data_IF_973693665377
#
_entry.id   IF_973693665377
#
_cell.length_a   1.000
_cell.length_b   1.000
_cell.length_c   1.000
_cell.angle_alpha   90.00
_cell.angle_beta   90.00
_cell.angle_gamma   90.00
#
_symmetry.space_group_name_H-M   'P 1'
#
loop_
_entity.id
_entity.type
_entity.pdbx_description
1 polymer ?
#
# COMPACT_ATOMS: atom_id res chain seq x y z
N UNK A 1 -4.84 -24.05 -34.86
CA UNK A 1 -4.65 -25.14 -33.98
C UNK A 1 -3.97 -25.02 -33.16
N UNK A 2 -4.46 -24.85 -31.64
CA UNK A 2 -3.54 -24.78 -30.59
C UNK A 2 -2.58 -23.54 -30.29
N UNK A 3 -2.20 -23.09 -28.92
CA UNK A 3 -2.36 -23.67 -27.71
C UNK A 3 -3.31 -22.81 -26.32
N UNK A 4 -3.59 -23.98 -26.15
CA UNK A 4 -4.69 -23.07 -25.00
C UNK A 4 -3.33 -23.07 -23.90
N UNK A 5 -3.25 -22.08 -23.26
CA UNK A 5 -2.15 -21.50 -22.07
C UNK A 5 -2.63 -22.44 -20.80
N UNK A 6 -1.70 -23.22 -20.30
CA UNK A 6 -2.26 -24.09 -19.41
C UNK A 6 -2.85 -23.49 -18.00
N UNK A 7 -3.92 -23.91 -17.88
CA UNK A 7 -4.37 -23.45 -16.46
C UNK A 7 -3.62 -24.11 -15.49
N UNK A 8 -2.56 -24.13 -15.28
CA UNK A 8 -1.38 -24.27 -13.96
C UNK A 8 -2.15 -24.06 -12.61
N UNK A 9 -2.43 -25.16 -11.90
CA UNK A 9 -2.73 -24.98 -10.74
C UNK A 9 -1.98 -24.10 -9.84
N UNK A 10 -2.66 -22.98 -9.60
CA UNK A 10 -1.91 -22.01 -8.54
C UNK A 10 -1.50 -22.62 -7.28
N UNK A 11 -0.26 -22.47 -6.75
CA UNK A 11 -0.21 -23.57 -5.63
C UNK A 11 -0.48 -22.70 -4.24
N UNK A 12 -1.71 -23.43 -4.26
CA UNK A 12 -2.82 -23.03 -2.84
C UNK A 12 -2.04 -22.96 -1.60
N UNK A 13 -1.41 -21.74 -1.20
CA UNK A 13 -0.71 -21.71 0.36
C UNK A 13 -1.76 -22.51 1.61
N UNK A 14 -1.43 -23.11 2.40
CA UNK A 14 -2.15 -23.55 3.44
C UNK A 14 -1.34 -22.43 4.73
N UNK A 15 -2.69 -21.73 5.10
CA UNK A 15 -2.15 -20.11 5.86
C UNK A 15 -1.82 -21.59 7.15
N UNK A 16 -2.85 -22.09 7.57
CA UNK A 16 -2.70 -23.13 9.15
C UNK A 16 -1.01 -23.46 9.06
N UNK A 17 -0.40 -24.14 8.21
CA UNK A 17 0.80 -24.57 8.87
C UNK A 17 1.62 -23.53 7.86
N UNK A 18 1.25 -22.34 7.20
CA UNK A 18 2.62 -21.36 6.75
C UNK A 18 2.83 -20.22 7.67
N UNK A 19 3.89 -19.83 8.04
CA UNK A 19 3.87 -19.22 9.03
C UNK A 19 3.26 -17.28 8.29
N UNK A 20 2.59 -16.20 8.32
CA UNK A 20 2.98 -15.31 7.82
C UNK A 20 3.78 -14.30 7.92
N UNK A 21 4.45 -13.78 6.71
CA UNK A 21 5.21 -12.86 6.61
C UNK A 21 4.85 -11.35 6.90
N UNK A 22 5.78 -10.13 7.16
CA UNK A 22 5.05 -9.20 7.71
C UNK A 22 4.93 -7.80 6.39
N UNK A 23 4.00 -7.64 6.09
CA UNK A 23 3.66 -6.63 4.76
C UNK A 23 2.96 -4.74 5.49
N UNK A 24 4.25 -4.06 4.95
CA UNK A 24 3.59 -2.38 5.25
C UNK A 24 2.89 -1.92 3.95
N UNK A 25 1.60 -1.40 4.69
CA UNK A 25 0.67 -0.70 3.39
C UNK A 25 0.70 0.83 3.77
N UNK A 26 1.21 0.88 2.86
CA UNK A 26 1.03 2.67 3.07
C UNK A 26 -0.15 3.13 1.99
N UNK A 27 -0.95 4.32 2.86
CA UNK A 27 -1.93 4.66 2.07
C UNK A 27 -1.82 6.19 2.37
N UNK A 28 -2.45 6.60 1.54
CA UNK A 28 -2.43 8.78 1.15
C UNK A 28 -4.22 8.80 0.68
N UNK A 29 -4.44 10.24 1.16
CA UNK A 29 -5.16 10.61 -0.16
C UNK A 29 -5.11 10.80 -1.48
N UNK A 30 -5.91 10.68 -2.22
CA UNK A 30 -5.86 11.50 -3.49
C UNK A 30 -4.43 11.13 -4.44
N UNK A 31 -3.64 10.64 -3.81
CA UNK A 31 -2.35 10.31 -4.59
C UNK A 31 -1.48 9.29 -4.07
N UNK A 32 -0.77 8.93 -4.47
CA UNK A 32 0.39 8.52 -4.67
C UNK A 32 2.04 8.77 -3.48
N UNK A 33 2.27 8.22 -2.73
CA UNK A 33 4.01 8.64 -2.10
C UNK A 33 4.42 8.68 -2.71
N UNK A 34 5.53 9.48 -2.80
CA UNK A 34 6.93 9.81 -3.54
C UNK A 34 8.07 8.70 -3.49
N UNK A 35 8.34 7.94 -4.82
CA UNK A 35 9.63 6.65 -4.20
C UNK A 35 10.30 7.43 -3.59
N UNK A 36 10.86 8.82 -3.13
CA UNK A 36 11.53 9.33 -2.41
C UNK A 36 11.49 8.99 -0.85
N UNK A 37 10.12 9.14 -0.04
CA UNK A 37 9.20 8.75 1.11
C UNK A 37 10.07 7.53 1.33
N UNK A 38 10.21 6.23 0.35
CA UNK A 38 10.54 4.78 1.16
C UNK A 38 11.98 5.01 1.06
N UNK A 39 12.76 5.70 0.51
CA UNK A 39 14.47 5.92 0.62
C UNK A 39 14.77 5.82 2.51
N UNK A 40 14.98 5.28 3.20
CA UNK A 40 15.21 5.65 4.31
C UNK A 40 16.43 6.87 4.33
N UNK A 41 16.24 7.49 5.55
CA UNK A 41 17.41 8.70 5.15
C UNK A 41 18.60 7.87 5.47
N UNK A 42 19.67 7.65 4.80
CA UNK A 42 20.90 7.61 4.74
C UNK A 42 21.38 8.62 5.91
N UNK A 43 21.66 7.59 6.85
CA UNK A 43 22.22 8.35 8.10
C UNK A 43 23.95 9.06 7.86
N UNK A 44 24.10 9.30 6.67
CA UNK A 44 25.03 9.51 6.48
C UNK A 44 25.04 11.29 5.11
N UNK A 45 25.00 11.71 6.39
CA UNK A 45 25.31 13.50 6.21
C UNK A 45 24.95 14.22 7.52
N UNK A 46 25.69 13.91 8.80
CA UNK A 46 25.69 14.59 9.27
C UNK A 46 27.04 15.55 8.94
N UNK A 47 26.96 17.01 8.48
CA UNK A 47 27.91 17.92 8.10
C UNK A 47 28.99 17.50 8.99
N UNK A 48 29.89 17.26 8.61
CA UNK A 48 31.39 16.99 9.64
C UNK A 48 31.62 19.00 10.39
N UNK A 49 30.71 18.95 11.50
CA UNK A 49 30.93 20.01 11.86
C UNK A 49 32.44 19.67 12.80
N UNK A 50 33.67 20.50 11.70
CA UNK A 50 34.73 20.61 12.11
C UNK A 50 34.55 21.54 13.70
N UNK A 51 35.10 21.17 14.79
CA UNK A 51 35.54 22.08 15.93
C UNK A 51 35.39 23.01 15.54
N UNK A 52 34.54 24.13 15.91
CA UNK A 52 34.96 25.59 15.69
C UNK A 52 35.16 26.04 17.07
N UNK A 53 36.49 25.81 17.41
CA UNK A 53 37.52 26.78 19.33
C UNK A 53 37.42 27.98 18.67
N UNK A 54 36.10 28.36 19.20
CA UNK A 54 36.20 29.62 19.27
C UNK A 54 35.38 30.50 20.72
N UNK A 55 36.05 30.94 21.54
CA UNK A 55 35.71 31.32 23.39
C UNK A 55 34.49 31.84 22.99
N UNK A 56 33.37 32.47 21.76
CA UNK A 56 32.26 33.03 22.21
C UNK A 56 31.56 32.22 21.28
N UNK A 57 31.12 31.08 21.22
CA UNK A 57 29.71 31.05 20.33
C UNK A 57 28.60 30.39 21.05
N UNK A 58 27.38 30.89 21.62
CA UNK A 58 26.65 30.56 22.01
C UNK A 58 25.14 30.82 21.49
N UNK A 59 25.33 29.39 20.31
CA UNK A 59 23.89 29.68 19.61
C UNK A 59 22.56 28.47 20.37
N UNK A 60 21.55 28.46 21.02
CA UNK A 60 21.19 27.27 21.29
C UNK A 60 21.37 25.99 19.74
N UNK A 61 21.37 25.06 20.04
CA UNK A 61 21.61 24.55 19.01
C UNK A 61 20.11 24.05 18.74
N UNK A 62 19.53 24.48 17.66
CA UNK A 62 18.00 23.73 17.27
C UNK A 62 18.46 22.24 17.59
N UNK A 63 17.11 21.65 18.05
CA UNK A 63 16.92 20.25 17.74
C UNK A 63 17.51 19.43 16.30
N UNK A 64 18.31 18.76 15.99
CA UNK A 64 17.70 18.19 14.69
C UNK A 64 16.72 17.69 14.39
N UNK A 65 16.05 18.06 13.55
CA UNK A 65 14.80 17.67 12.97
C UNK A 65 14.83 15.82 13.18
N UNK A 66 13.66 15.00 13.22
CA UNK A 66 13.72 13.96 13.62
C UNK A 66 13.90 13.11 12.48
N UNK A 67 15.07 12.12 12.56
CA UNK A 67 14.92 11.38 11.17
C UNK A 67 13.81 10.84 10.37
N UNK A 68 13.66 11.60 9.20
CA UNK A 68 12.46 11.10 8.32
C UNK A 68 12.10 9.44 8.32
N UNK A 69 10.94 9.12 9.08
CA UNK A 69 10.29 8.17 9.23
C UNK A 69 9.98 7.45 8.02
N UNK A 70 9.63 6.79 7.56
CA UNK A 70 8.39 6.04 6.99
C UNK A 70 7.37 6.70 6.65
N UNK A 71 6.30 6.76 5.57
CA UNK A 71 5.32 7.59 6.18
C UNK A 71 4.08 6.78 6.68
N UNK A 72 3.17 7.64 7.09
CA UNK A 72 1.89 6.45 7.78
C UNK A 72 1.67 5.30 7.14
N UNK A 73 1.55 4.10 7.42
CA UNK A 73 1.40 2.57 7.29
C UNK A 73 0.46 2.00 8.55
N UNK A 74 -0.18 0.71 8.01
CA UNK A 74 -0.51 -0.47 8.52
C UNK A 74 0.58 -1.50 8.26
N UNK A 75 0.84 -1.85 9.60
CA UNK A 75 1.04 -3.63 9.89
C UNK A 75 0.37 -4.76 9.39
N UNK A 76 0.58 -5.30 8.29
CA UNK A 76 0.10 -6.38 8.28
C UNK A 76 0.49 -7.91 8.16
N UNK A 77 0.25 -9.06 9.03
CA UNK A 77 0.62 -9.93 8.78
C UNK A 77 -0.09 -10.81 7.87
N UNK A 78 0.31 -11.24 6.70
CA UNK A 78 -0.24 -11.90 5.15
C UNK A 78 0.46 -13.34 5.03
N UNK A 79 0.02 -13.88 4.02
CA UNK A 79 0.40 -14.45 3.08
C UNK A 79 0.68 -14.30 1.57
N UNK A 80 1.13 -14.84 0.78
CA UNK A 80 1.35 -14.36 -0.65
C UNK A 80 0.16 -14.82 -1.59
N UNK A 81 -0.60 -15.62 -1.08
CA UNK A 81 -1.85 -15.37 -1.31
C UNK A 81 -2.53 -14.57 -1.28
N UNK A 82 -2.23 -13.34 -0.43
CA UNK A 82 -3.37 -12.86 -0.11
C UNK A 82 -3.85 -11.67 -1.20
N UNK A 83 -5.18 -11.14 -1.59
CA UNK A 83 -4.98 -10.55 -2.62
C UNK A 83 -5.57 -8.81 -2.25
N UNK A 84 -5.71 -7.97 -3.20
CA UNK A 84 -6.07 -6.84 -3.60
C UNK A 84 -7.55 -6.66 -2.56
N UNK A 85 -8.21 -7.50 -2.62
CA UNK A 85 -9.48 -7.23 -2.37
C UNK A 85 -9.27 -7.59 -0.66
N UNK A 86 -8.60 -8.23 -0.49
CA UNK A 86 -8.46 -8.60 1.24
C UNK A 86 -8.03 -7.39 1.72
N UNK A 87 -7.00 -7.32 1.08
CA UNK A 87 -6.09 -6.08 1.51
C UNK A 87 -7.10 -4.72 1.51
N UNK A 88 -8.11 -4.12 0.16
CA UNK A 88 -9.35 -3.46 0.40
C UNK A 88 -10.11 -3.57 2.07
N UNK A 89 -10.37 -4.50 2.11
CA UNK A 89 -11.15 -4.86 3.31
C UNK A 89 -10.10 -4.59 4.98
N UNK A 90 -9.07 -4.65 4.82
CA UNK A 90 -8.22 -4.50 5.66
C UNK A 90 -8.14 -2.97 5.92
N UNK A 91 -7.89 -2.59 4.78
CA UNK A 91 -7.89 -0.74 5.37
C UNK A 91 -9.05 -0.31 5.46
N UNK A 92 -10.23 -0.72 4.72
CA UNK A 92 -11.47 -0.07 5.13
C UNK A 92 -12.05 -0.15 6.87
N UNK A 93 -11.49 -1.42 7.31
CA UNK A 93 -11.92 -2.34 8.84
C UNK A 93 -11.20 -1.30 9.51
N UNK A 94 -10.04 -1.05 9.11
CA UNK A 94 -8.82 -0.57 10.29
C UNK A 94 -9.39 1.13 10.30
N UNK A 95 -9.01 1.69 9.10
CA UNK A 95 -9.48 3.24 8.81
C UNK A 95 -10.32 3.40 8.48
N UNK A 96 -11.61 3.20 8.83
CA UNK A 96 -13.12 3.52 8.69
C UNK A 96 -13.00 5.50 8.17
N UNK A 97 -12.64 5.94 9.40
CA UNK A 97 -12.46 7.53 9.12
C UNK A 97 -11.82 8.14 8.00
N UNK A 98 -10.87 7.44 7.29
CA UNK A 98 -9.83 7.76 6.38
C UNK A 98 -10.59 7.86 5.22
N UNK A 99 -11.80 7.08 5.23
CA UNK A 99 -12.54 7.20 3.87
C UNK A 99 -13.21 8.31 3.66
N UNK A 100 -13.46 8.49 2.13
CA UNK A 100 -14.47 9.45 2.35
C UNK A 100 -16.08 9.22 2.74
N UNK A 101 -17.09 10.22 3.10
CA UNK A 101 -18.26 9.82 3.07
C UNK A 101 -19.37 10.66 2.13
N UNK A 102 -19.47 9.47 1.56
CA UNK A 102 -20.25 8.55 1.33
C UNK A 102 -18.70 7.57 0.66
N UNK A 103 -18.64 6.59 1.24
CA UNK A 103 -17.15 5.48 0.96
C UNK A 103 -17.87 4.81 -0.16
N UNK A 104 -18.87 4.85 -0.78
CA UNK A 104 -18.88 4.07 -2.36
C UNK A 104 -18.41 4.98 -3.14
N UNK A 105 -18.00 4.67 -4.44
CA UNK A 105 -17.48 4.48 -5.53
C UNK A 105 -15.79 5.43 -5.22
N UNK A 106 -15.43 5.48 -3.90
CA UNK A 106 -13.94 5.57 -3.52
C UNK A 106 -12.93 4.30 -3.99
N UNK A 107 -12.15 4.34 -4.74
CA UNK A 107 -11.04 3.99 -5.69
C UNK A 107 -10.04 3.43 -4.69
N UNK A 108 -9.64 2.38 -4.30
CA UNK A 108 -8.60 2.12 -4.00
C UNK A 108 -7.44 1.43 -4.59
N UNK A 109 -6.35 2.59 -5.31
CA UNK A 109 -5.26 1.84 -5.67
C UNK A 109 -4.55 1.73 -5.85
N UNK A 110 -3.67 0.63 -5.92
CA UNK A 110 -2.20 -0.53 -5.24
C UNK A 110 -1.19 -0.28 -6.17
N UNK A 111 -0.47 -0.07 -5.85
CA UNK A 111 1.42 -0.50 -6.46
C UNK A 111 2.12 -0.93 -5.98
N UNK A 112 3.36 -1.93 -5.98
CA UNK A 112 4.15 -2.64 -5.54
C UNK A 112 5.50 -1.44 -5.30
N UNK A 113 5.99 -0.95 -4.41
CA UNK A 113 7.14 -0.91 -3.96
C UNK A 113 8.24 -1.51 -3.57
N UNK A 114 9.57 -1.49 -4.41
CA UNK A 114 10.87 -2.31 -4.02
C UNK A 114 11.97 -1.62 -4.64
N UNK A 115 12.90 -1.98 -4.06
CA UNK A 115 14.70 -1.52 -4.17
C UNK A 115 14.90 -1.71 -5.70
N UNK A 116 15.45 -1.14 -5.90
CA UNK A 116 16.40 -0.52 -7.27
C UNK A 116 17.55 -1.28 -7.64
N UNK A 117 17.32 -2.67 -6.86
CA UNK A 117 18.82 -3.74 -7.42
C UNK A 117 19.46 -3.17 -8.29
N UNK A 118 18.78 -3.52 -9.37
CA UNK A 118 19.67 -3.62 -10.69
C UNK A 118 20.58 -2.09 -10.79
N UNK A 119 19.91 -1.23 -10.81
CA UNK A 119 20.13 0.42 -10.77
C UNK A 119 21.41 0.14 -9.83
N UNK A 120 21.25 -0.35 -8.66
CA UNK A 120 22.36 -0.21 -7.47
C UNK A 120 23.51 -0.93 -7.84
N UNK A 121 23.19 -2.41 -8.76
CA UNK A 121 24.61 -2.94 -9.48
C UNK A 121 25.29 -2.32 -10.57
N UNK A 122 24.56 -1.50 -11.41
CA UNK A 122 25.39 -0.85 -12.55
C UNK A 122 25.91 0.70 -12.29
N UNK A 123 24.86 1.55 -11.45
CA UNK A 123 25.22 2.37 -11.41
C UNK A 123 25.96 3.08 -10.72
N UNK A 124 27.03 2.06 -9.47
CA UNK A 124 27.16 2.10 -8.00
C UNK A 124 26.79 2.84 -7.03
N UNK A 125 27.20 3.54 -6.11
CA UNK A 125 26.86 3.67 -4.82
C UNK A 125 25.76 4.55 -4.88
N UNK A 126 25.76 5.73 -5.62
CA UNK A 126 24.61 6.70 -5.80
C UNK A 126 23.26 6.13 -6.64
N UNK A 127 23.39 5.22 -7.02
CA UNK A 127 21.89 4.67 -7.16
C UNK A 127 21.14 3.29 -6.14
N UNK A 128 22.17 3.86 -4.86
CA UNK A 128 21.68 2.94 -4.01
C UNK A 128 20.34 3.13 -3.35
N UNK A 129 19.33 2.80 -2.48
CA UNK A 129 18.37 3.58 -2.20
C UNK A 129 17.32 3.80 -2.67
N UNK A 130 17.42 3.79 -3.91
CA UNK A 130 16.13 3.61 -5.03
C UNK A 130 15.49 3.14 -4.78
N UNK A 131 13.71 3.34 -5.15
CA UNK A 131 12.66 2.86 -5.65
C UNK A 131 12.13 2.41 -6.88
N UNK A 132 11.48 1.64 -6.80
CA UNK A 132 10.52 1.28 -8.14
C UNK A 132 9.32 1.02 -7.81
N UNK A 133 8.29 1.90 -8.62
CA UNK A 133 6.82 1.22 -8.59
C UNK A 133 6.48 0.66 -9.82
N UNK A 134 5.41 -0.38 -9.24
CA UNK A 134 4.98 -1.04 -10.07
C UNK A 134 2.92 -1.05 -9.83
N UNK A 135 2.57 -1.26 -10.83
CA UNK A 135 1.10 -0.70 -10.78
C UNK A 135 0.48 -2.08 -10.79
N UNK A 136 0.14 -2.80 -9.65
CA UNK A 136 -1.25 -3.96 -8.89
C UNK A 136 -2.40 -3.79 -9.31
N UNK A 137 -2.99 -2.73 -9.77
CA UNK A 137 -4.58 -2.57 -9.50
C UNK A 137 -5.36 -1.52 -8.98
N UNK A 138 -6.65 -1.63 -9.26
CA UNK A 138 -7.40 -1.17 -8.38
C UNK A 138 -8.80 -1.82 -7.90
N UNK A 139 -9.54 -1.24 -6.54
CA UNK A 139 -10.80 -2.21 -5.72
C UNK A 139 -11.65 -0.46 -5.64
N UNK A 140 -12.87 -0.61 -6.49
CA UNK A 140 -14.08 0.36 -6.34
C UNK A 140 -14.68 -0.53 -5.26
N UNK A 141 -15.16 0.50 -4.18
CA UNK A 141 -15.73 0.77 -2.98
C UNK A 141 -17.00 0.64 -3.72
N UNK A 142 -18.06 -0.66 -3.84
CA UNK A 142 -19.39 -0.44 -4.31
C UNK A 142 -20.71 -0.64 -2.97
N UNK A 143 -21.96 -0.31 -3.41
CA UNK A 143 -22.79 -0.25 -2.36
C UNK A 143 -23.15 -1.75 -2.71
N UNK A 144 -24.02 -1.99 -1.13
CA UNK A 144 -24.30 -3.21 -0.82
C UNK A 144 -25.25 -3.50 -0.90
N UNK A 145 -25.13 -4.85 -1.97
CA UNK A 145 -26.32 -5.42 -2.80
C UNK A 145 -27.13 -5.82 -1.56
N UNK A 146 -28.31 -4.72 -1.57
CA UNK A 146 -29.68 -5.31 -0.93
C UNK A 146 -30.45 -6.53 -1.17
N UNK A 147 -30.04 -7.48 -0.90
CA UNK A 147 -30.97 -8.36 -1.41
C UNK A 147 -32.34 -8.20 -0.75
N UNK A 148 -33.14 -7.62 -1.32
CA UNK A 148 -34.78 -7.75 -0.59
C UNK A 148 -35.24 -9.67 -0.24
N UNK A 149 -34.99 -9.87 1.26
CA UNK A 149 -35.21 -11.08 1.89
C UNK A 149 -36.24 -10.15 2.85
N UNK A 150 -37.23 -10.31 2.70
CA UNK A 150 -38.50 -10.04 3.35
C UNK A 150 -38.29 -10.88 4.74
N UNK A 151 -37.63 -10.43 6.01
CA UNK A 151 -37.65 -10.59 7.25
C UNK A 151 -37.32 -9.50 8.00
N UNK A 152 -38.74 -8.98 8.67
CA UNK A 152 -38.40 -7.85 9.85
C UNK A 152 -37.46 -8.21 11.18
N UNK A 153 -36.66 -7.58 11.05
CA UNK A 153 -36.35 -7.24 12.57
C UNK A 153 -35.54 -5.93 12.61
N UNK A 154 -35.99 -4.58 12.95
CA UNK A 154 -35.77 -3.69 13.48
C UNK A 154 -33.85 -3.84 14.22
N UNK A 155 -32.97 -3.68 13.71
CA UNK A 155 -31.85 -3.70 14.51
C UNK A 155 -30.97 -2.96 13.64
N UNK A 156 -30.31 -1.93 14.22
CA UNK A 156 -29.24 -0.61 13.66
C UNK A 156 -28.80 -1.62 12.65
N UNK A 157 -28.73 -0.05 11.42
CA UNK A 157 -27.80 -0.83 10.22
C UNK A 157 -26.14 -0.93 10.73
N UNK A 158 -25.73 -2.23 11.32
CA UNK A 158 -24.84 -2.47 11.30
C UNK A 158 -24.14 -3.02 10.29
N UNK A 159 -22.59 -1.97 9.72
CA UNK A 159 -21.83 -2.25 9.68
C UNK A 159 -21.16 -4.10 8.85
N UNK A 160 -21.57 -4.31 7.26
CA UNK A 160 -21.10 -5.07 7.22
C UNK A 160 -20.86 -5.14 5.69
N UNK A 161 -19.55 -6.01 5.39
CA UNK A 161 -18.44 -5.30 4.55
C UNK A 161 -19.26 -4.75 3.33
N UNK A 162 -18.64 -3.67 2.52
CA UNK A 162 -18.93 -2.79 1.56
C UNK A 162 -18.82 -3.98 0.16
N UNK A 163 -19.25 -3.52 -0.87
CA UNK A 163 -19.36 -4.72 -2.15
C UNK A 163 -17.33 -4.09 -2.74
N UNK A 164 -16.63 -4.55 -2.49
CA UNK A 164 -15.18 -4.62 -3.08
C UNK A 164 -15.31 -4.94 -5.00
N UNK A 165 -14.99 -4.18 -5.90
CA UNK A 165 -15.14 -4.57 -7.30
C UNK A 165 -14.19 -4.08 -7.73
N UNK A 166 -13.43 -5.07 -8.58
CA UNK A 166 -12.36 -4.44 -9.53
C UNK A 166 -11.90 -5.86 -10.32
N UNK A 167 -11.34 -5.80 -11.82
CA UNK A 167 -10.76 -6.86 -12.64
C UNK A 167 -9.54 -7.04 -11.66
N UNK A 168 -8.79 -6.75 -11.37
CA UNK A 168 -7.55 -7.15 -10.25
C UNK A 168 -7.74 -7.44 -8.84
N UNK A 169 -9.25 -7.07 -8.36
CA UNK A 169 -9.65 -7.43 -7.02
C UNK A 169 -9.06 -9.09 -6.17
N UNK A 170 -8.76 -10.10 -7.27
CA UNK A 170 -8.69 -11.17 -7.03
C UNK A 170 -7.39 -11.55 -6.99
N UNK A 171 -6.57 -10.45 -7.89
CA UNK A 171 -4.87 -10.34 -7.93
C UNK A 171 -4.23 -10.89 -6.58
N UNK A 172 -3.57 -11.84 -6.39
CA UNK A 172 -2.65 -12.32 -5.26
C UNK A 172 -1.29 -11.03 -5.28
N UNK A 173 -0.37 -11.51 -3.81
CA UNK A 173 0.87 -10.96 -3.72
C UNK A 173 1.96 -11.09 -4.67
N UNK A 174 1.57 -13.01 -4.64
CA UNK A 174 1.94 -14.10 -5.80
C UNK A 174 2.22 -13.93 -7.11
N UNK A 175 1.20 -13.65 -7.69
CA UNK A 175 0.49 -12.71 -8.95
C UNK A 175 1.63 -11.47 -9.21
N UNK A 176 1.70 -11.00 -7.95
CA UNK A 176 1.92 -9.06 -8.11
C UNK A 176 3.77 -9.96 -8.37
N UNK A 177 4.33 -10.93 -7.98
CA UNK A 177 5.58 -11.33 -8.02
C UNK A 177 6.09 -10.12 -6.66
N UNK A 178 5.32 -10.28 -5.43
CA UNK A 178 5.78 -9.26 -3.98
C UNK A 178 6.83 -10.27 -3.23
N UNK A 179 8.17 -9.29 -3.09
CA UNK A 179 9.06 -10.03 -2.36
C UNK A 179 8.95 -9.70 -1.01
N UNK A 180 9.18 -10.23 0.14
CA UNK A 180 9.67 -9.71 1.50
C UNK A 180 10.36 -9.26 1.74
N UNK A 181 9.97 -7.71 2.29
CA UNK A 181 10.68 -6.62 2.03
C UNK A 181 9.64 -5.30 1.36
N UNK A 182 9.58 -6.06 0.16
CA UNK A 182 8.59 -4.59 -0.84
C UNK A 182 7.72 -4.06 0.26
N UNK A 183 7.43 -2.80 0.19
CA UNK A 183 5.81 -2.35 0.37
C UNK A 183 5.13 -2.60 -0.86
N UNK A 184 3.59 -2.16 -0.38
CA UNK A 184 2.32 -1.49 -1.06
C UNK A 184 1.87 -0.27 -0.70
N UNK A 185 2.03 0.64 -1.80
CA UNK A 185 1.27 1.96 -1.60
C UNK A 185 -0.10 1.91 -1.98
N UNK A 186 -1.58 2.58 -1.23
CA UNK A 186 -2.37 2.31 -1.69
C UNK A 186 -2.86 3.91 -1.68
N UNK A 187 -3.26 4.49 -3.16
CA UNK A 187 -3.91 5.77 -3.21
C UNK A 187 -5.10 5.36 -3.12
N UNK A 188 -6.11 6.53 -2.28
CA UNK A 188 -7.54 6.36 -1.68
C UNK A 188 -7.97 7.73 -2.75
N UNK A 189 -8.58 7.10 -3.90
CA UNK A 189 -9.29 8.12 -4.79
C UNK A 189 -10.45 8.40 -4.40
N UNK A 190 -11.55 9.38 -4.01
CA UNK A 190 -12.70 9.84 -3.87
C UNK A 190 -13.63 9.19 -5.18
N UNK A 191 -14.53 9.11 -5.48
CA UNK A 191 -15.59 9.06 -5.45
C UNK A 191 -15.85 9.91 -7.20
N UNK A 192 -15.27 9.68 -8.34
CA UNK A 192 -15.07 10.65 -9.37
C UNK A 192 -16.93 11.20 -9.59
N UNK A 193 -17.20 12.23 -10.16
CA UNK A 193 -18.68 12.53 -10.00
C UNK A 193 -19.32 11.98 -11.35
N UNK A 194 -18.72 11.37 -12.19
CA UNK A 194 -19.64 10.58 -13.27
C UNK A 194 -19.90 9.14 -13.40
N UNK A 195 -19.16 8.63 -12.05
CA UNK A 195 -19.55 7.74 -11.61
C UNK A 195 -18.06 6.37 -12.34
N UNK A 196 -17.74 7.14 -13.76
CA UNK A 196 -17.27 6.46 -14.51
C UNK A 196 -14.88 5.83 -14.27
N UNK A 197 -14.90 4.85 -14.05
CA UNK A 197 -13.35 4.18 -13.87
C UNK A 197 -12.62 4.97 -14.67
N UNK A 198 -11.39 6.19 -14.02
CA UNK A 198 -10.38 6.48 -14.76
C UNK A 198 -9.32 5.40 -14.94
N UNK A 199 -9.84 5.21 -16.43
CA UNK A 199 -8.72 4.37 -17.01
C UNK A 199 -7.35 4.94 -17.05
N UNK A 200 -6.58 4.46 -16.56
CA UNK A 200 -5.09 4.70 -16.95
C UNK A 200 -4.48 3.63 -18.02
#
# INVERSE_FOLDING_TARGET
>A
MAAAARDAPKPKIDRQSTTPFHLKLFYRLNSFHLLSDFAAPSSSAAPYSGPVSGPNAIRPGSPPPPPSSLPTHLQIYTWQSCTLRELSQLLTSALPSFLPDPPIGTRLCFRLIYPDTKGAAMMGPDARGRYLSKDLGSVVIGARESKEDESRNGGTARTGPFRLQGNEADKTLQEARFVIGDYVDCAILPPLEDGSVARH
#
